data_IF_551563645407
#
_entry.id   IF_551563645407
#
_cell.length_a   1.000
_cell.length_b   1.000
_cell.length_c   1.000
_cell.angle_alpha   90.00
_cell.angle_beta   90.00
_cell.angle_gamma   90.00
#
_symmetry.space_group_name_H-M   'P 1'
#
loop_
_entity.id
_entity.type
_entity.pdbx_description
1 polymer ?
#
# COMPACT_ATOMS: atom_id res chain seq x y z
N UNK A 1 -1.22 9.08 -9.43
CA UNK A 1 -0.23 8.35 -8.94
C UNK A 1 -0.49 8.87 -7.36
N UNK A 2 -0.36 10.22 -6.73
CA UNK A 2 -0.97 10.72 -5.42
C UNK A 2 -1.81 9.95 -5.00
N UNK A 3 -2.87 9.82 -5.80
CA UNK A 3 -4.53 8.97 -4.61
C UNK A 3 -3.63 7.27 -4.02
N UNK A 4 -3.00 7.04 -4.76
CA UNK A 4 -2.59 5.68 -4.57
C UNK A 4 -1.81 5.52 -3.22
N UNK A 5 -0.55 6.62 -3.46
CA UNK A 5 0.36 7.16 -2.66
C UNK A 5 -0.85 7.30 -1.06
N UNK A 6 -1.40 8.12 -0.99
CA UNK A 6 -1.91 8.65 0.06
C UNK A 6 -3.07 7.09 0.84
N UNK A 7 -3.62 6.65 0.11
CA UNK A 7 -4.80 5.68 0.11
C UNK A 7 -3.84 4.47 1.18
N UNK A 8 -2.29 4.29 0.45
CA UNK A 8 -1.31 3.31 1.02
C UNK A 8 -1.19 4.13 2.36
N UNK A 9 -0.79 5.11 2.44
CA UNK A 9 -0.19 5.83 3.47
C UNK A 9 -0.93 5.71 4.69
N UNK A 10 -2.26 5.90 4.33
CA UNK A 10 -3.75 5.93 5.33
C UNK A 10 -3.80 4.96 5.91
N UNK A 11 -3.76 3.80 4.83
CA UNK A 11 -3.39 2.48 5.30
C UNK A 11 -2.62 2.03 6.15
N UNK A 12 -1.55 2.19 5.95
CA UNK A 12 0.12 2.11 6.58
C UNK A 12 -0.33 2.24 7.94
N UNK A 13 -0.33 3.78 7.91
CA UNK A 13 -0.89 4.48 9.45
C UNK A 13 -2.40 4.02 10.32
N UNK A 14 -3.30 3.43 10.01
CA UNK A 14 -4.13 2.74 10.47
C UNK A 14 -3.82 1.09 10.67
N UNK A 15 -2.64 0.67 10.06
CA UNK A 15 -2.78 -0.69 10.29
C UNK A 15 -1.41 -0.89 11.18
N UNK A 16 -0.63 0.28 11.21
CA UNK A 16 0.85 0.74 12.12
C UNK A 16 2.07 -0.18 11.50
N UNK A 17 1.62 -0.10 9.97
CA UNK A 17 2.84 -0.99 9.19
C UNK A 17 3.37 0.28 8.55
N UNK A 18 4.38 0.40 8.07
CA UNK A 18 5.39 1.16 6.89
C UNK A 18 4.57 0.55 5.18
N UNK A 19 4.55 2.09 4.33
CA UNK A 19 3.98 1.87 3.23
C UNK A 19 4.92 0.70 2.42
N UNK A 20 5.81 0.47 2.10
CA UNK A 20 6.85 -0.68 1.86
C UNK A 20 6.57 -1.80 2.44
N UNK A 21 6.59 -2.17 3.82
CA UNK A 21 6.16 -3.37 4.25
C UNK A 21 4.41 -3.97 3.49
N UNK A 22 3.43 -3.00 3.72
CA UNK A 22 1.95 -2.75 2.68
C UNK A 22 2.69 -3.91 1.15
N UNK A 23 3.40 -3.18 0.41
CA UNK A 23 3.74 -3.46 -0.72
C UNK A 23 4.12 -4.58 -0.93
N UNK A 24 5.00 -4.94 -0.29
CA UNK A 24 5.89 -6.05 0.41
C UNK A 24 4.40 -7.58 0.62
N UNK A 25 4.30 -6.89 1.25
CA UNK A 25 2.88 -7.83 1.45
C UNK A 25 1.98 -8.20 0.62
N UNK A 26 1.60 -7.48 -0.50
CA UNK A 26 0.82 -7.11 -1.40
C UNK A 26 1.27 -8.03 -2.58
N UNK A 27 2.41 -7.60 -3.18
CA UNK A 27 3.17 -7.84 -4.32
C UNK A 27 4.38 -8.54 -4.12
N UNK A 28 5.13 -8.99 -3.03
CA UNK A 28 6.51 -8.82 -2.79
C UNK A 28 7.36 -8.00 -3.26
N UNK A 29 7.25 -6.49 -3.21
CA UNK A 29 7.40 -5.55 -3.80
C UNK A 29 9.34 -5.56 -3.51
N UNK A 30 10.02 -5.52 -3.98
CA UNK A 30 11.36 -4.64 -4.11
C UNK A 30 11.61 -3.75 -3.21
N UNK A 31 12.24 -3.71 -2.24
CA UNK A 31 13.01 -2.52 -1.37
C UNK A 31 13.28 -1.51 -2.35
N UNK A 32 12.72 -0.48 -1.93
CA UNK A 32 13.21 0.88 -2.64
C UNK A 32 11.95 0.98 -3.75
N UNK A 33 10.74 0.06 -3.78
CA UNK A 33 9.47 0.84 -4.95
C UNK A 33 8.54 1.52 -4.43
N UNK A 34 8.39 1.40 -3.31
CA UNK A 34 7.97 2.81 -2.14
C UNK A 34 8.29 4.12 -2.84
N UNK A 35 9.20 4.09 -2.61
CA UNK A 35 10.41 5.61 -2.71
C UNK A 35 9.96 5.78 -4.35
N UNK A 36 10.63 4.90 -5.12
CA UNK A 36 10.61 5.28 -6.70
C UNK A 36 8.74 5.37 -7.07
N UNK A 37 8.22 5.16 -6.01
CA UNK A 37 6.59 5.96 -6.28
C UNK A 37 6.24 6.79 -6.39
N UNK A 38 6.59 6.74 -4.72
CA UNK A 38 6.88 8.27 -4.44
C UNK A 38 7.73 9.66 -5.02
N UNK A 39 8.71 9.38 -5.64
CA UNK A 39 9.49 10.14 -6.43
C UNK A 39 8.97 10.23 -7.87
N UNK A 40 8.32 9.50 -8.11
CA UNK A 40 7.50 9.49 -9.79
C UNK A 40 8.41 8.88 -10.47
N UNK A 41 9.85 7.85 -10.29
CA UNK A 41 10.61 7.25 -10.99
C UNK A 41 10.34 6.34 -11.41
N UNK A 42 9.53 5.35 -10.59
CA UNK A 42 8.67 4.15 -11.33
C UNK A 42 7.12 4.12 -11.33
N UNK A 43 6.57 3.80 -12.39
CA UNK A 43 4.22 3.81 -12.47
C UNK A 43 4.60 2.78 -11.70
N UNK A 44 3.67 2.52 -10.92
CA UNK A 44 2.57 1.10 -10.81
C UNK A 44 2.23 0.70 -11.94
N UNK A 45 2.06 -0.62 -12.11
CA UNK A 45 0.94 -1.00 -13.33
C UNK A 45 -0.56 -1.23 -12.82
N UNK A 46 -1.16 -1.17 -13.64
CA UNK A 46 -2.50 -1.42 -13.27
C UNK A 46 -2.90 -2.84 -12.33
N UNK A 47 -2.00 -3.95 -12.67
CA UNK A 47 -2.19 -5.09 -12.18
C UNK A 47 -1.89 -5.11 -10.47
N UNK A 48 -0.48 -4.17 -10.53
CA UNK A 48 -0.14 -4.54 -9.22
C UNK A 48 -0.87 -3.07 -7.89
N UNK A 49 -1.23 -2.23 -8.98
CA UNK A 49 -2.73 -1.35 -8.19
C UNK A 49 -3.86 -2.37 -7.62
N UNK A 50 -4.33 -3.07 -8.84
CA UNK A 50 -5.26 -3.90 -8.32
C UNK A 50 -4.93 -5.22 -6.42
N UNK A 51 -3.86 -5.62 -7.30
CA UNK A 51 -3.12 -6.73 -6.23
C UNK A 51 -3.09 -5.83 -4.94
N UNK A 52 -3.00 -4.37 -5.14
CA UNK A 52 -2.23 -3.85 -3.53
C UNK A 52 -4.13 -3.25 -3.03
N UNK A 53 -4.86 -2.88 -3.81
CA UNK A 53 -6.42 -2.95 -3.41
C UNK A 53 -7.26 -4.04 -2.88
N UNK A 54 -6.96 -5.43 -3.93
CA UNK A 54 -7.27 -6.55 -3.00
C UNK A 54 -6.47 -7.22 -1.93
N UNK A 55 -5.26 -6.85 -1.35
CA UNK A 55 -4.72 -6.92 -0.48
C UNK A 55 -5.31 -5.83 0.36
N UNK A 56 -5.70 -4.86 0.61
CA UNK A 56 -6.06 -3.81 1.61
C UNK A 56 -7.39 -4.09 1.99
N UNK A 57 -8.21 -4.46 0.98
CA UNK A 57 -9.66 -5.27 1.01
C UNK A 57 -9.87 -6.24 1.67
N UNK A 58 -8.66 -7.14 1.64
CA UNK A 58 -8.70 -8.59 2.40
C UNK A 58 -8.20 -8.21 3.77
N UNK A 59 -7.38 -7.71 4.03
CA UNK A 59 -6.86 -6.85 5.34
C UNK A 59 -7.43 -5.88 5.28
N UNK A 60 -8.45 -5.78 5.92
CA UNK A 60 -8.74 -4.66 6.64
C UNK A 60 -8.22 -4.16 7.66
N UNK A 61 -7.71 -2.57 7.32
CA UNK A 61 -7.23 -2.05 8.52
C UNK A 61 -7.81 -2.49 10.43
N UNK A 62 -7.56 -2.96 10.77
CA UNK A 62 -7.81 -3.32 12.42
C UNK A 62 -7.75 -1.75 12.28
N UNK A 63 -8.53 -0.70 12.69
CA UNK A 63 -9.36 -0.30 13.28
C UNK A 63 -10.24 -0.85 14.03
N UNK A 64 -9.96 -1.02 15.76
CA UNK A 64 -10.88 -1.85 16.44
C UNK A 64 -12.45 -1.57 16.08
N UNK A 65 -13.18 -2.93 16.09
CA UNK A 65 -14.73 -2.67 16.36
C UNK A 65 -14.84 -2.59 17.64
N UNK A 66 -14.86 -1.20 17.94
CA UNK A 66 -15.30 -0.91 19.36
C UNK A 66 -16.74 -1.18 18.74
N UNK A 67 -17.13 -2.21 19.17
CA UNK A 67 -18.99 -2.63 19.05
C UNK A 67 -19.08 -3.69 20.42
#
# INVERSE_FOLDING_TARGET
MEQLILDLSAYAEATGRSPQAVLRSAINAKWGTWDAWRAGRSSPTLSSVDRVRRYMAAHPPLREEAA
#
